data_IF_793576343178
#
_entry.id   IF_793576343178
#
_cell.length_a   1.000
_cell.length_b   1.000
_cell.length_c   1.000
_cell.angle_alpha   90.00
_cell.angle_beta   90.00
_cell.angle_gamma   90.00
#
_symmetry.space_group_name_H-M   'P 1'
#
loop_
_entity.id
_entity.type
_entity.pdbx_description
1 polymer ?
#
# COMPACT_ATOMS: atom_id res chain seq x y z
N UNK A 1 10.34 -9.68 17.84
CA UNK A 1 10.30 -11.27 16.77
C UNK A 1 11.23 -11.48 15.76
N UNK A 2 11.42 -10.62 14.68
CA UNK A 2 11.98 -10.54 13.51
C UNK A 2 13.21 -10.82 13.43
N UNK A 3 13.92 -10.21 14.45
CA UNK A 3 15.68 -9.66 14.76
C UNK A 3 15.96 -11.17 15.44
N UNK A 4 15.33 -11.90 16.28
CA UNK A 4 15.29 -13.15 16.93
C UNK A 4 15.50 -13.83 15.91
N UNK A 5 14.50 -13.86 14.22
CA UNK A 5 14.56 -15.22 13.84
C UNK A 5 15.66 -15.12 12.59
N UNK A 6 15.89 -13.67 12.01
CA UNK A 6 17.03 -13.49 10.59
C UNK A 6 18.86 -13.21 11.87
N UNK A 7 18.74 -13.64 12.96
CA UNK A 7 19.79 -12.68 13.61
C UNK A 7 20.03 -11.56 13.94
N UNK A 8 21.41 -10.83 14.29
CA UNK A 8 21.73 -9.70 14.54
C UNK A 8 21.50 -8.85 13.40
N UNK A 9 21.37 -9.20 11.77
CA UNK A 9 22.35 -8.51 10.30
C UNK A 9 20.63 -8.34 9.52
N UNK A 10 19.43 -7.81 10.44
CA UNK A 10 18.05 -7.48 9.81
C UNK A 10 18.32 -6.04 9.26
N UNK A 11 18.31 -5.29 8.57
CA UNK A 11 17.94 -4.25 7.97
C UNK A 11 17.20 -3.72 7.64
N UNK A 12 15.88 -2.81 7.60
CA UNK A 12 14.52 -2.23 7.51
C UNK A 12 15.28 -1.01 7.24
N UNK A 13 14.43 -0.54 5.64
CA UNK A 13 14.60 0.83 5.45
C UNK A 13 13.43 1.12 4.75
N UNK A 14 13.31 2.60 4.67
CA UNK A 14 12.76 3.23 3.96
C UNK A 14 13.28 3.66 2.52
N UNK A 15 12.20 3.98 1.20
CA UNK A 15 13.43 3.75 -0.03
C UNK A 15 14.45 5.34 0.39
N UNK A 16 13.99 6.42 0.85
CA UNK A 16 14.87 7.66 0.95
C UNK A 16 16.19 7.00 1.95
N UNK A 17 16.05 6.35 2.85
CA UNK A 17 16.99 5.46 3.37
C UNK A 17 18.09 4.60 2.53
N UNK A 18 17.58 3.77 1.65
CA UNK A 18 17.44 2.86 0.90
C UNK A 18 18.89 3.55 -0.58
N UNK A 19 18.37 5.06 -0.52
CA UNK A 19 19.44 5.72 -1.31
C UNK A 19 20.73 6.04 -0.85
N UNK A 20 21.36 5.42 0.24
CA UNK A 20 22.76 5.37 0.70
C UNK A 20 23.15 4.00 1.18
N UNK A 21 22.15 3.01 0.99
CA UNK A 21 22.70 1.51 1.30
C UNK A 21 23.95 0.94 0.95
N UNK A 22 24.55 0.66 2.19
CA UNK A 22 26.37 0.26 1.65
C UNK A 22 26.01 -1.27 1.40
N UNK A 23 27.21 -1.63 0.45
CA UNK A 23 27.24 -2.80 -0.11
C UNK A 23 27.14 -4.27 1.00
N UNK A 24 27.93 -3.72 2.08
CA UNK A 24 27.62 -4.73 3.73
C UNK A 24 26.40 -4.90 4.09
N UNK A 25 25.57 -3.93 3.91
CA UNK A 25 24.01 -4.01 4.40
C UNK A 25 23.21 -4.60 4.19
N UNK A 26 23.49 -4.63 2.38
CA UNK A 26 22.65 -5.10 1.36
C UNK A 26 23.34 -6.72 0.97
N UNK A 27 24.05 -6.68 1.38
CA UNK A 27 25.23 -8.72 1.39
C UNK A 27 24.89 -9.20 2.65
N UNK A 28 25.23 -8.49 3.28
CA UNK A 28 25.89 -9.54 5.13
C UNK A 28 24.75 -10.01 5.96
N UNK A 29 23.46 -9.31 5.16
CA UNK A 29 22.34 -10.03 6.13
C UNK A 29 21.03 -9.79 5.15
N UNK A 30 20.17 -10.04 6.29
CA UNK A 30 18.42 -9.75 5.30
C UNK A 30 18.41 -8.37 5.38
N UNK A 31 17.55 -7.59 4.29
CA UNK A 31 17.48 -6.39 4.03
C UNK A 31 16.48 -6.37 3.70
N UNK A 32 15.72 -5.49 3.94
CA UNK A 32 13.94 -5.40 4.07
C UNK A 32 14.01 -3.67 3.38
N UNK A 33 13.48 -2.99 2.45
CA UNK A 33 13.02 -2.03 1.85
C UNK A 33 11.26 -2.04 1.92
N UNK A 34 11.00 -0.76 2.47
CA UNK A 34 9.61 -0.79 2.73
C UNK A 34 9.10 0.38 1.80
N UNK A 35 8.22 0.29 1.03
CA UNK A 35 7.84 1.71 0.17
C UNK A 35 6.76 1.45 -0.65
N UNK A 36 5.79 2.88 -1.12
CA UNK A 36 4.90 2.31 -2.16
C UNK A 36 5.25 2.02 -3.60
N UNK A 37 4.49 1.40 -4.30
CA UNK A 37 4.37 0.82 -5.71
C UNK A 37 4.89 2.93 -6.10
N UNK A 38 4.20 3.71 -5.67
CA UNK A 38 4.64 4.76 -6.63
C UNK A 38 5.78 5.54 -6.26
N UNK A 39 6.26 5.11 -5.40
CA UNK A 39 7.69 5.39 -5.27
C UNK A 39 8.60 5.12 -6.45
N UNK A 40 8.38 3.83 -7.23
CA UNK A 40 9.35 3.74 -7.66
C UNK A 40 8.35 3.60 -9.64
N UNK A 41 7.06 3.96 -9.64
CA UNK A 41 6.62 4.09 -10.81
C UNK A 41 6.63 5.46 -11.51
N UNK A 42 7.16 4.88 -13.05
CA UNK A 42 7.30 6.59 -13.52
C UNK A 42 7.03 6.38 -15.53
N UNK A 43 6.54 7.00 -16.11
CA UNK A 43 6.47 6.75 -17.25
C UNK A 43 7.85 7.42 -17.86
N UNK A 44 8.23 8.53 -17.22
CA UNK A 44 9.53 8.98 -17.22
C UNK A 44 10.62 8.94 -16.05
N UNK A 45 11.68 7.97 -16.28
CA UNK A 45 12.93 8.05 -15.26
C UNK A 45 13.42 9.12 -14.49
N UNK A 46 12.95 10.10 -15.81
CA UNK A 46 13.87 11.20 -15.10
C UNK A 46 13.50 11.99 -14.27
N UNK A 47 13.63 12.26 -13.09
CA UNK A 47 14.19 13.17 -11.90
C UNK A 47 13.27 12.08 -10.87
N UNK A 48 13.43 11.14 -11.11
CA UNK A 48 12.97 10.49 -9.77
C UNK A 48 14.27 9.62 -9.16
N UNK A 49 14.50 10.06 -7.99
CA UNK A 49 15.88 9.21 -6.74
C UNK A 49 16.43 8.50 -7.20
N UNK A 50 14.95 7.14 -7.10
CA UNK A 50 15.34 6.00 -7.13
C UNK A 50 16.14 5.53 -8.72
N UNK A 51 16.21 5.95 -9.90
CA UNK A 51 16.84 5.45 -11.00
C UNK A 51 18.23 7.20 -11.34
N UNK A 52 17.89 7.72 -10.31
CA UNK A 52 19.19 8.64 -10.92
C UNK A 52 20.87 8.11 -10.01
N UNK A 53 21.42 8.20 -10.38
CA UNK A 53 22.99 8.26 -10.38
C UNK A 53 23.01 9.12 -8.67
N UNK A 54 23.56 8.21 -7.85
CA UNK A 54 23.92 8.03 -7.09
C UNK A 54 25.22 7.64 -6.33
N UNK A 55 26.29 9.01 -5.71
CA UNK A 55 27.62 8.58 -5.48
C UNK A 55 27.88 7.39 -4.54
N UNK A 56 26.38 7.38 -3.38
CA UNK A 56 26.81 6.34 -2.15
C UNK A 56 26.38 5.20 -2.55
N UNK A 57 26.06 4.78 -3.39
CA UNK A 57 25.55 3.43 -4.32
C UNK A 57 26.61 2.65 -5.18
N UNK A 58 27.90 3.75 -5.35
CA UNK A 58 28.91 2.89 -6.18
C UNK A 58 29.68 1.93 -5.50
N UNK A 59 29.90 1.57 -4.55
CA UNK A 59 29.96 0.38 -3.85
C UNK A 59 29.60 -0.81 -4.18
N UNK A 60 28.48 -0.83 -4.78
CA UNK A 60 28.00 -1.99 -5.20
C UNK A 60 28.27 -2.59 -6.60
N UNK A 61 28.75 -1.75 -7.31
CA UNK A 61 29.01 -1.92 -8.94
C UNK A 61 30.61 -2.11 -9.11
N UNK A 62 31.46 -2.28 -7.74
CA UNK A 62 32.74 -2.74 -7.78
C UNK A 62 32.85 -4.41 -8.64
N UNK A 63 34.15 -4.84 -8.61
CA UNK A 63 34.03 -6.08 -9.08
C UNK A 63 32.89 -6.76 -9.68
N UNK A 64 31.82 -6.08 -10.39
CA UNK A 64 31.21 -6.65 -11.32
C UNK A 64 31.39 -7.31 -12.36
N UNK A 65 31.01 -8.55 -13.23
CA UNK A 65 31.50 -9.55 -14.26
C UNK A 65 31.06 -8.59 -15.23
N UNK A 66 31.02 -8.57 -16.72
CA UNK A 66 30.43 -7.97 -17.87
C UNK A 66 29.00 -8.88 -18.22
N UNK A 67 28.33 -9.86 -17.74
CA UNK A 67 27.21 -10.26 -17.49
C UNK A 67 26.19 -9.82 -16.38
N UNK A 68 26.82 -9.70 -15.63
CA UNK A 68 26.06 -8.46 -14.81
C UNK A 68 25.96 -6.97 -14.91
N UNK A 69 27.06 -6.65 -15.62
CA UNK A 69 26.95 -5.20 -15.96
C UNK A 69 26.06 -5.13 -17.36
N UNK A 70 25.91 -6.24 -18.08
CA UNK A 70 25.08 -6.07 -19.30
C UNK A 70 23.47 -6.46 -18.85
N UNK A 71 23.00 -6.22 -17.86
CA UNK A 71 21.95 -6.29 -17.37
C UNK A 71 21.48 -5.20 -16.92
N UNK A 72 22.18 -4.10 -16.25
CA UNK A 72 21.74 -3.07 -15.31
C UNK A 72 22.03 -2.05 -16.62
N UNK A 73 21.47 -1.32 -16.10
CA UNK A 73 21.08 0.52 -16.81
C UNK A 73 22.20 1.23 -16.66
N UNK A 74 22.66 1.55 -17.98
CA UNK A 74 24.33 1.92 -17.76
C UNK A 74 23.62 3.85 -18.76
N UNK A 75 24.48 4.98 -18.22
CA UNK A 75 25.05 5.75 -18.32
C UNK A 75 25.30 6.28 -19.61
N UNK A 76 24.38 6.70 -20.56
CA UNK A 76 24.53 6.69 -21.94
C UNK A 76 25.78 7.09 -22.32
N UNK A 77 25.87 6.73 -23.49
CA UNK A 77 27.35 6.49 -24.00
C UNK A 77 28.18 5.87 -23.59
N UNK A 78 28.12 4.92 -22.43
CA UNK A 78 29.24 4.47 -21.39
C UNK A 78 28.96 2.95 -21.77
N UNK A 79 29.81 2.38 -21.13
CA UNK A 79 29.39 0.82 -20.15
C UNK A 79 29.34 1.19 -18.79
N UNK A 80 29.53 2.34 -17.99
CA UNK A 80 29.75 2.40 -16.67
C UNK A 80 28.03 2.36 -16.45
N UNK A 81 27.73 0.96 -15.52
CA UNK A 81 26.39 1.09 -14.83
C UNK A 81 26.07 2.40 -13.80
N UNK A 82 24.91 2.72 -14.41
CA UNK A 82 23.92 3.81 -13.13
C UNK A 82 24.40 3.64 -12.05
N UNK A 83 24.64 4.16 -10.93
CA UNK A 83 24.94 4.21 -9.65
C UNK A 83 23.41 4.59 -8.91
N UNK A 84 22.39 3.85 -9.17
CA UNK A 84 21.11 3.57 -8.80
C UNK A 84 20.57 2.69 -8.04
N UNK A 85 19.90 3.07 -6.90
CA UNK A 85 18.76 2.53 -5.93
C UNK A 85 18.08 1.11 -6.94
N UNK A 86 17.51 1.62 -7.97
CA UNK A 86 16.86 0.90 -9.35
C UNK A 86 18.16 -0.62 -9.52
N UNK A 87 19.16 -0.24 -9.97
CA UNK A 87 20.10 -1.45 -10.51
C UNK A 87 20.57 -2.20 -9.66
N UNK A 88 20.57 -1.07 -8.11
CA UNK A 88 21.20 -1.90 -7.25
C UNK A 88 20.33 -3.52 -6.88
N UNK A 89 18.81 -2.84 -6.40
CA UNK A 89 18.02 -3.54 -6.57
C UNK A 89 17.91 -5.15 -7.62
N UNK A 90 18.24 -4.28 -9.17
CA UNK A 90 18.42 -5.39 -9.86
C UNK A 90 19.66 -6.24 -9.88
N UNK A 91 20.90 -5.91 -9.62
CA UNK A 91 21.47 -6.87 -9.18
C UNK A 91 21.43 -7.86 -8.08
N UNK A 92 20.94 -7.50 -6.89
CA UNK A 92 20.24 -8.33 -5.70
C UNK A 92 19.27 -9.36 -5.92
N UNK A 93 18.66 -9.03 -7.45
CA UNK A 93 17.26 -10.04 -7.54
C UNK A 93 16.07 -9.92 -6.33
N UNK A 94 16.05 -9.01 -5.87
CA UNK A 94 14.89 -9.13 -4.92
C UNK A 94 13.56 -10.25 -4.76
N UNK A 95 13.31 -10.41 -3.31
CA UNK A 95 11.88 -11.25 -3.74
C UNK A 95 10.84 -9.90 -3.19
N UNK A 96 9.81 -9.76 -3.85
CA UNK A 96 9.08 -8.46 -3.98
C UNK A 96 7.84 -9.12 -3.20
N UNK A 97 7.12 -8.55 -1.70
CA UNK A 97 5.81 -8.92 -1.26
C UNK A 97 4.84 -7.43 -1.83
N UNK A 98 3.85 -7.25 -2.00
CA UNK A 98 2.79 -6.63 -2.59
C UNK A 98 1.51 -7.22 -1.88
N UNK A 99 1.59 -5.83 -0.89
CA UNK A 99 0.35 -6.06 -0.05
C UNK A 99 -1.04 -5.35 -0.93
N UNK A 100 -1.97 -5.92 -0.48
CA UNK A 100 -3.40 -5.40 -1.15
C UNK A 100 -2.68 -5.23 -2.80
N UNK A 101 -2.27 -6.32 -3.51
CA UNK A 101 -1.86 -6.52 -4.73
C UNK A 101 -3.40 -6.27 -5.81
N UNK A 102 -4.31 -6.19 -5.88
CA UNK A 102 -5.35 -5.76 -6.73
C UNK A 102 -5.69 -4.31 -6.81
N UNK A 103 -5.08 -3.48 -6.19
CA UNK A 103 -4.86 -2.03 -6.54
C UNK A 103 -4.13 -1.93 -7.39
N UNK A 104 -2.91 -2.76 -7.95
CA UNK A 104 -1.90 -2.81 -8.46
C UNK A 104 -2.03 -3.70 -9.92
N UNK A 105 -2.71 -4.33 -10.08
CA UNK A 105 -3.13 -4.87 -11.34
C UNK A 105 -3.27 -4.43 -12.29
N UNK A 106 -2.71 -3.34 -12.72
CA UNK A 106 -1.87 -2.78 -14.08
C UNK A 106 -0.51 -2.92 -14.85
N UNK A 107 -0.84 -2.91 -15.95
CA UNK A 107 0.73 -3.04 -17.11
C UNK A 107 1.87 -2.18 -16.07
N UNK A 108 1.52 -1.09 -16.29
CA UNK A 108 2.40 -0.28 -15.43
C UNK A 108 3.16 -0.55 -14.15
N UNK A 109 2.30 -1.36 -13.31
CA UNK A 109 2.90 -1.69 -11.93
C UNK A 109 3.53 -3.01 -12.39
N UNK A 110 2.91 -3.90 -12.89
CA UNK A 110 3.56 -5.24 -13.04
C UNK A 110 5.31 -5.31 -14.65
N UNK A 111 4.95 -3.89 -15.27
CA UNK A 111 6.22 -3.02 -15.94
C UNK A 111 7.67 -2.75 -15.02
N UNK A 112 6.69 -1.63 -14.20
CA UNK A 112 7.86 -1.30 -12.90
C UNK A 112 8.28 -2.14 -11.92
N UNK A 113 7.60 -3.36 -11.52
CA UNK A 113 8.00 -4.47 -10.86
C UNK A 113 9.37 -5.20 -11.61
N UNK A 114 8.50 -5.61 -12.68
CA UNK A 114 9.77 -6.26 -13.33
C UNK A 114 11.10 -5.58 -13.76
N UNK A 115 11.40 -4.22 -13.61
CA UNK A 115 12.16 -3.35 -14.04
C UNK A 115 13.39 -3.70 -13.05
N UNK A 116 12.86 -4.64 -11.55
CA UNK A 116 14.09 -4.81 -10.60
C UNK A 116 14.52 -6.29 -11.07
N UNK A 117 14.06 -6.93 -11.82
CA UNK A 117 14.63 -8.38 -12.62
C UNK A 117 14.36 -9.26 -11.00
N UNK A 118 12.94 -9.16 -10.40
CA UNK A 118 13.03 -9.92 -8.61
C UNK A 118 13.31 -11.46 -8.92
N UNK A 119 13.66 -12.24 -8.02
CA UNK A 119 13.53 -13.81 -8.04
C UNK A 119 12.20 -13.82 -7.45
N UNK A 120 11.28 -13.82 -7.00
CA UNK A 120 9.88 -13.52 -6.90
C UNK A 120 9.39 -12.73 -6.60
N UNK A 121 8.12 -12.57 -7.13
CA UNK A 121 6.61 -11.61 -6.64
C UNK A 121 5.87 -12.26 -5.59
N UNK A 122 5.32 -11.99 -4.59
CA UNK A 122 4.40 -12.51 -3.85
C UNK A 122 3.42 -11.46 -3.64
N UNK A 123 2.36 -12.11 -4.36
CA UNK A 123 0.84 -10.89 -3.84
C UNK A 123 0.32 -11.39 -2.57
N UNK A 124 0.05 -10.41 -1.81
CA UNK A 124 -1.11 -10.67 -0.83
C UNK A 124 -2.45 -9.99 -1.18
N UNK A 125 -4.14 -10.56 -1.77
CA UNK A 125 -4.42 -10.05 -1.80
C UNK A 125 -5.96 -10.76 -1.81
N UNK A 126 -7.08 -9.76 -1.31
CA UNK A 126 -8.46 -10.26 -1.18
C UNK A 126 -9.05 -10.93 -2.74
N UNK A 127 -8.43 -10.45 -3.61
CA UNK A 127 -9.26 -10.68 -5.02
C UNK A 127 -8.18 -10.71 -5.84
N UNK A 128 -7.29 -11.99 -6.20
CA UNK A 128 -6.57 -12.81 -7.05
C UNK A 128 -6.86 -12.47 -8.56
N UNK A 129 -5.89 -11.85 -9.44
CA UNK A 129 -5.92 -11.52 -11.06
C UNK A 129 -6.87 -13.12 -11.48
N UNK A 130 -8.11 -12.93 -11.71
CA UNK A 130 -8.79 -14.33 -12.67
C UNK A 130 -8.48 -14.08 -14.31
N UNK A 131 -8.48 -13.01 -14.72
CA UNK A 131 -8.81 -12.38 -16.26
C UNK A 131 -7.64 -12.85 -17.03
N UNK A 132 -7.62 -13.21 -18.48
CA UNK A 132 -6.85 -13.18 -19.02
C UNK A 132 -6.92 -12.40 -20.22
N UNK A 133 -5.89 -11.70 -20.22
CA UNK A 133 -6.02 -10.38 -21.91
C UNK A 133 -4.53 -10.28 -22.07
N UNK A 134 -4.06 -11.42 -22.62
CA UNK A 134 -2.53 -10.99 -23.09
C UNK A 134 -2.04 -10.09 -23.98
N UNK A 135 -3.08 -8.76 -24.90
CA UNK A 135 -3.00 -7.33 -25.36
C UNK A 135 -2.68 -6.69 -24.25
N UNK A 136 -2.95 -6.50 -23.06
CA UNK A 136 -2.53 -5.91 -21.88
C UNK A 136 -1.78 -6.52 -20.49
N UNK A 137 -0.97 -7.56 -21.28
CA UNK A 137 0.14 -8.17 -20.35
C UNK A 137 -0.60 -8.33 -18.89
N UNK A 138 -2.07 -9.34 -19.09
CA UNK A 138 -2.59 -9.87 -17.87
C UNK A 138 -3.11 -11.15 -17.63
N UNK A 139 -2.42 -11.97 -16.84
CA UNK A 139 -2.42 -13.23 -16.91
C UNK A 139 -3.10 -13.62 -15.34
N UNK A 140 -3.78 -14.88 -14.90
CA UNK A 140 -4.45 -15.11 -14.05
C UNK A 140 -3.18 -15.76 -13.19
N UNK A 141 -3.50 -14.98 -11.64
CA UNK A 141 -2.79 -15.20 -10.68
C UNK A 141 -2.25 -16.82 -10.16
N UNK A 142 -1.27 -17.12 -10.23
CA UNK A 142 -1.12 -18.34 -9.19
C UNK A 142 -1.42 -18.44 -7.78
N UNK A 143 -2.62 -18.87 -7.78
CA UNK A 143 -2.75 -18.39 -6.03
C UNK A 143 -2.20 -20.01 -5.04
N UNK A 144 -1.09 -19.79 -4.50
CA UNK A 144 -0.50 -20.86 -3.74
C UNK A 144 -1.57 -20.92 -2.40
N UNK A 145 -2.18 -19.95 -2.24
CA UNK A 145 -2.55 -20.39 -0.81
C UNK A 145 -4.00 -19.46 -0.71
N UNK A 146 -5.21 -19.88 0.12
CA UNK A 146 -6.18 -19.23 0.08
C UNK A 146 -7.16 -19.59 1.18
N UNK A 147 -7.17 -18.04 2.31
CA UNK A 147 -7.95 -17.90 3.09
C UNK A 147 -9.37 -17.60 3.01
N UNK A 148 -10.24 -19.04 3.32
CA UNK A 148 -12.15 -18.26 3.17
C UNK A 148 -12.09 -17.63 4.38
N UNK A 149 -13.32 -16.54 4.26
CA UNK A 149 -14.13 -15.87 5.31
C UNK A 149 -14.69 -16.93 6.09
N UNK A 150 -15.22 -18.34 5.96
CA UNK A 150 -15.57 -18.83 7.47
C UNK A 150 -13.75 -19.10 8.10
N UNK A 151 -13.38 -19.36 7.81
CA UNK A 151 -11.86 -19.75 8.39
C UNK A 151 -11.41 -18.42 9.34
N UNK A 152 -11.34 -17.17 8.34
CA UNK A 152 -11.06 -15.95 8.85
C UNK A 152 -12.04 -15.39 10.40
N UNK A 153 -13.64 -15.93 9.59
CA UNK A 153 -14.59 -15.40 11.24
C UNK A 153 -14.43 -16.76 12.10
N UNK A 154 -13.49 -17.98 12.28
CA UNK A 154 -13.46 -18.92 12.62
C UNK A 154 -12.61 -18.18 14.06
N UNK A 155 -11.63 -17.70 13.30
CA UNK A 155 -10.35 -17.23 14.08
C UNK A 155 -10.70 -15.86 14.37
N UNK A 156 -11.54 -15.01 14.60
CA UNK A 156 -11.98 -13.88 14.92
C UNK A 156 -11.78 -12.77 14.43
N UNK A 157 -10.70 -12.69 13.30
CA UNK A 157 -10.17 -12.28 12.69
C UNK A 157 -11.24 -10.98 11.71
N UNK A 158 -12.24 -11.39 11.63
CA UNK A 158 -13.63 -10.80 10.97
C UNK A 158 -15.03 -10.76 11.43
N UNK A 159 -15.14 -9.82 11.56
CA UNK A 159 -17.06 -9.12 12.52
C UNK A 159 -17.87 -9.81 11.16
N UNK A 160 -18.90 -10.86 11.28
CA UNK A 160 -20.17 -11.22 10.84
C UNK A 160 -21.08 -11.41 12.10
N UNK A 161 -22.21 -10.69 10.71
CA UNK A 161 -22.60 -10.06 9.69
C UNK A 161 -22.14 -9.00 9.66
N UNK A 162 -22.04 -8.69 8.48
CA UNK A 162 -21.98 -7.01 7.92
C UNK A 162 -23.52 -6.97 7.45
N UNK A 163 -24.39 -5.55 8.18
CA UNK A 163 -25.09 -5.19 7.86
C UNK A 163 -25.25 -4.50 7.15
N UNK A 164 -25.93 -4.32 5.17
CA UNK A 164 -25.75 -3.68 4.26
C UNK A 164 -27.04 -2.65 4.33
N UNK A 165 -27.03 -1.40 4.39
CA UNK A 165 -28.44 -0.67 4.30
C UNK A 165 -28.22 -0.30 3.14
N UNK A 166 -28.76 0.41 2.76
CA UNK A 166 -29.11 1.57 0.93
C UNK A 166 -30.44 2.38 0.98
N UNK A 167 -29.95 3.60 0.85
CA UNK A 167 -30.84 4.61 0.60
C UNK A 167 -31.06 5.81 -0.62
N UNK A 168 -31.53 6.44 -1.24
CA UNK A 168 -31.45 6.94 -2.24
C UNK A 168 -31.11 8.31 -1.89
N UNK A 169 -31.58 8.49 -0.71
CA UNK A 169 -31.61 10.09 0.38
C UNK A 169 -29.76 9.72 1.46
N UNK A 170 -29.01 10.14 0.74
CA UNK A 170 -27.83 9.92 1.54
C UNK A 170 -27.83 10.48 2.78
N UNK A 171 -28.94 11.73 3.47
CA UNK A 171 -28.92 12.19 4.28
C UNK A 171 -29.31 12.14 5.68
N UNK A 172 -30.37 11.13 5.14
CA UNK A 172 -31.02 9.68 5.58
C UNK A 172 -29.96 8.51 6.33
N UNK A 173 -29.32 8.00 5.39
CA UNK A 173 -28.56 6.98 5.69
C UNK A 173 -26.98 7.74 6.45
N UNK A 174 -26.92 9.13 6.61
CA UNK A 174 -26.23 9.79 7.81
C UNK A 174 -27.23 9.74 9.11
N UNK A 175 -28.04 9.82 8.89
CA UNK A 175 -29.09 9.89 10.36
C UNK A 175 -28.82 8.72 10.61
N UNK A 176 -29.60 7.49 10.11
CA UNK A 176 -29.33 6.05 10.53
C UNK A 176 -28.00 5.62 11.17
N UNK A 177 -26.48 6.04 10.28
CA UNK A 177 -25.55 6.03 10.91
C UNK A 177 -24.97 6.01 12.09
N UNK A 178 -25.54 7.20 12.38
CA UNK A 178 -25.79 8.24 13.54
C UNK A 178 -26.25 7.58 14.85
N UNK A 179 -27.59 7.17 14.64
CA UNK A 179 -28.54 6.29 15.29
C UNK A 179 -28.12 5.15 15.73
N UNK A 180 -27.31 4.58 14.90
CA UNK A 180 -26.56 3.06 15.28
C UNK A 180 -25.37 3.39 15.98
N UNK A 181 -24.45 4.55 15.44
CA UNK A 181 -23.31 4.72 16.51
C UNK A 181 -23.71 5.07 18.16
N UNK A 182 -24.92 5.60 18.33
CA UNK A 182 -25.46 6.28 19.59
C UNK A 182 -26.04 4.79 20.25
N UNK A 183 -26.30 4.32 19.43
CA UNK A 183 -26.67 2.61 19.82
C UNK A 183 -25.53 2.04 20.48
N UNK A 184 -24.78 1.63 20.09
CA UNK A 184 -23.09 1.27 19.97
C UNK A 184 -22.49 2.39 21.71
N UNK A 185 -22.65 3.67 21.36
CA UNK A 185 -22.16 4.34 22.37
C UNK A 185 -22.74 3.59 23.47
N UNK A 186 -23.74 3.14 24.19
CA UNK A 186 -24.72 3.03 24.99
C UNK A 186 -23.95 2.02 25.28
N UNK A 187 -24.14 0.87 24.50
CA UNK A 187 -23.54 -0.60 25.14
C UNK A 187 -22.07 -0.33 24.99
N UNK A 188 -21.20 0.43 24.47
CA UNK A 188 -19.67 0.61 25.13
C UNK A 188 -19.89 1.38 26.17
N UNK A 189 -20.81 1.85 27.12
CA UNK A 189 -20.51 2.73 28.11
C UNK A 189 -21.38 1.36 29.45
N UNK A 190 -21.87 0.54 29.27
CA UNK A 190 -22.37 -0.48 29.89
C UNK A 190 -21.53 -1.54 29.88
N UNK A 191 -20.45 -2.26 28.95
CA UNK A 191 -19.89 -3.12 28.39
C UNK A 191 -18.47 -2.34 29.99
N UNK A 192 -18.25 -0.81 29.58
CA UNK A 192 -17.26 -0.18 30.19
C UNK A 192 -17.26 -0.52 32.11
N UNK A 193 -18.84 -0.26 32.04
CA UNK A 193 -19.15 -0.12 33.78
C UNK A 193 -18.83 -1.67 33.96
N UNK A 194 -19.09 -3.10 33.07
CA UNK A 194 -18.62 -3.94 34.29
C UNK A 194 -17.66 -4.53 33.42
N UNK A 195 -16.35 -4.39 32.60
CA UNK A 195 -15.21 -4.47 31.80
C UNK A 195 -14.20 -3.72 32.62
N UNK A 196 -14.44 -2.36 32.68
CA UNK A 196 -13.49 -1.37 32.77
C UNK A 196 -12.66 -0.69 31.71
N UNK A 197 -13.07 -1.49 30.97
CA UNK A 197 -12.41 -1.27 29.12
C UNK A 197 -13.83 -0.12 28.34
N UNK A 198 -13.69 0.87 27.46
CA UNK A 198 -13.87 1.52 27.19
C UNK A 198 -13.55 1.31 25.47
N UNK A 199 -14.31 0.56 24.49
CA UNK A 199 -14.32 0.74 23.01
C UNK A 199 -15.42 1.64 22.60
N UNK A 200 -14.62 2.98 22.02
CA UNK A 200 -15.22 4.11 21.49
C UNK A 200 -15.82 3.93 19.92
N UNK A 201 -17.17 4.02 19.91
CA UNK A 201 -17.74 3.77 18.76
C UNK A 201 -17.26 4.75 17.34
N UNK A 202 -16.80 4.68 16.45
CA UNK A 202 -16.78 5.91 15.23
C UNK A 202 -17.44 5.14 14.22
N UNK A 203 -17.30 6.37 13.53
CA UNK A 203 -18.44 6.42 11.76
C UNK A 203 -17.54 6.99 11.17
N UNK A 204 -16.96 6.20 9.85
CA UNK A 204 -16.03 6.72 9.10
C UNK A 204 -16.64 7.25 7.64
N UNK A 205 -16.94 8.28 6.90
CA UNK A 205 -17.59 8.46 5.68
C UNK A 205 -16.71 8.53 4.68
N UNK A 206 -17.01 8.04 4.02
CA UNK A 206 -16.31 7.82 2.64
C UNK A 206 -17.56 9.03 1.31
N UNK A 207 -16.90 10.25 1.34
CA UNK A 207 -17.49 10.98 0.01
C UNK A 207 -16.75 11.18 -1.68
N UNK A 208 -17.11 11.27 -2.21
CA UNK A 208 -16.91 11.38 -3.52
C UNK A 208 -15.87 12.48 -3.94
N UNK A 209 -14.77 12.15 -4.87
CA UNK A 209 -13.85 13.61 -5.10
C UNK A 209 -14.36 14.12 -5.69
N UNK A 210 -14.20 15.92 -5.33
CA UNK A 210 -14.79 17.09 -6.42
C UNK A 210 -14.60 16.84 -7.57
N UNK A 211 -15.72 17.02 -8.45
CA UNK A 211 -15.20 17.02 -10.03
C UNK A 211 -15.89 18.18 -10.52
N UNK A 212 -15.22 19.15 -11.54
CA UNK A 212 -15.36 20.08 -12.29
C UNK A 212 -16.88 20.23 -13.23
N UNK A 213 -16.99 18.63 -13.72
CA UNK A 213 -17.72 18.26 -14.74
C UNK A 213 -18.85 17.84 -14.06
N UNK A 214 -19.14 17.19 -12.89
CA UNK A 214 -20.53 17.03 -11.99
C UNK A 214 -20.64 17.70 -10.83
N UNK A 215 -21.27 18.91 -10.42
CA UNK A 215 -21.64 19.33 -9.32
C UNK A 215 -22.61 18.98 -8.51
N UNK A 216 -23.19 17.64 -9.00
CA UNK A 216 -24.03 16.96 -7.58
C UNK A 216 -23.23 15.57 -7.07
N UNK A 217 -22.17 15.68 -7.51
CA UNK A 217 -21.65 14.60 -6.41
C UNK A 217 -21.67 14.82 -5.00
N UNK A 218 -21.26 14.05 -4.35
CA UNK A 218 -21.69 13.85 -2.61
C UNK A 218 -20.13 14.10 -2.26
N UNK A 219 -19.59 14.71 -2.00
CA UNK A 219 -18.27 15.58 -1.74
C UNK A 219 -18.32 15.66 -0.36
N UNK A 220 -17.00 15.88 0.74
CA UNK A 220 -16.69 15.86 1.67
C UNK A 220 -17.35 16.97 2.30
N UNK A 221 -17.22 18.23 1.06
CA UNK A 221 -17.65 19.01 1.77
C UNK A 221 -19.18 19.75 2.29
N UNK A 222 -19.81 18.87 1.22
CA UNK A 222 -21.54 19.14 1.58
C UNK A 222 -21.71 17.88 2.53
N UNK A 223 -20.75 16.77 3.01
CA UNK A 223 -21.52 16.04 4.07
C UNK A 223 -20.89 16.74 5.09
N UNK A 224 -19.87 17.78 5.24
CA UNK A 224 -19.30 18.13 6.38
C UNK A 224 -20.17 19.62 6.56
N UNK A 225 -21.09 19.82 5.55
CA UNK A 225 -22.16 21.51 5.93
C UNK A 225 -23.33 20.50 6.34
N UNK A 226 -23.90 19.40 5.72
CA UNK A 226 -24.99 19.42 6.32
C UNK A 226 -24.90 18.56 7.89
N UNK A 227 -23.52 18.06 8.19
CA UNK A 227 -23.08 17.63 9.70
C UNK A 227 -23.06 18.54 10.55
N UNK A 228 -22.64 19.54 10.09
CA UNK A 228 -22.72 21.03 10.89
C UNK A 228 -24.04 21.67 11.27
N UNK A 229 -24.64 21.45 10.12
CA UNK A 229 -26.12 22.47 10.48
C UNK A 229 -27.01 21.59 11.10
N UNK A 230 -27.38 19.79 10.97
CA UNK A 230 -27.94 19.19 12.10
C UNK A 230 -27.69 18.66 13.16
N UNK A 231 -25.98 18.43 13.27
CA UNK A 231 -25.78 18.45 14.56
C UNK A 231 -24.81 19.10 14.92
N UNK A 232 -25.29 19.77 16.25
CA UNK A 232 -24.31 21.11 16.68
C UNK A 232 -23.72 20.51 18.12
N UNK A 233 -23.73 18.96 18.18
CA UNK A 233 -22.73 18.52 19.65
C UNK A 233 -21.63 17.85 19.05
N UNK A 234 -21.58 17.95 17.19
CA UNK A 234 -20.13 16.77 17.15
C UNK A 234 -19.13 17.95 17.41
N UNK A 235 -18.16 16.84 18.24
CA UNK A 235 -16.73 17.46 18.83
C UNK A 235 -15.74 16.17 18.01
N UNK A 236 -15.17 17.45 17.20
CA UNK A 236 -14.40 17.19 16.18
C UNK A 236 -14.27 16.57 15.16
N UNK A 237 -14.68 16.96 14.15
CA UNK A 237 -14.51 15.95 12.84
C UNK A 237 -12.51 15.61 12.56
N UNK A 238 -12.61 15.14 11.93
CA UNK A 238 -10.63 14.89 11.50
C UNK A 238 -10.76 14.70 10.34
N UNK A 239 -10.93 15.59 9.60
CA UNK A 239 -10.95 15.25 7.83
C UNK A 239 -9.21 14.98 8.08
N UNK A 240 -9.13 13.07 7.23
CA UNK A 240 -8.21 12.53 7.04
C UNK A 240 -7.57 13.10 5.26
N UNK A 241 -7.01 13.98 5.05
CA UNK A 241 -6.74 14.41 3.96
C UNK A 241 -6.06 13.19 3.13
N UNK A 242 -6.37 11.74 2.28
CA UNK A 242 -5.67 11.31 1.67
C UNK A 242 -4.79 12.38 0.96
N UNK A 243 -3.69 11.72 0.85
CA UNK A 243 -2.66 11.81 -0.05
C UNK A 243 -3.04 11.04 -1.62
N UNK A 244 -3.70 11.91 -2.50
CA UNK A 244 -3.99 11.55 -4.00
C UNK A 244 -2.47 10.84 -4.69
#
# INVERSE_FOLDING_TARGET
ALAADFGRNLTVLTVEEALSLSRPDASGGACIIVSTLQAFRVEETDGRKVYQDAGALMDHFSGLNEEQIARLEKVDGTHRPVASLANVLKLHRPMIIVDEAHNNQTALSFDTLSRFDPSLILEMTATPQAKIDPAKNLYPSNVLYHVSAAELKAAEMIKLPIRLQTDADWKKVIGQAYDCREALENEAKEEQAETGEYIRPIILFQAQSQSKTDPDRLTIDKVTEYLTETRTNCVAWRRLQGTG
#
